data_IF_261311149645
#
_entry.id   IF_261311149645
#
_cell.length_a   1.000
_cell.length_b   1.000
_cell.length_c   1.000
_cell.angle_alpha   90.00
_cell.angle_beta   90.00
_cell.angle_gamma   90.00
#
_symmetry.space_group_name_H-M   'P 1'
#
loop_
_entity.id
_entity.type
_entity.pdbx_description
1 polymer ?
#
# COMPACT_ATOMS: atom_id res chain seq x y z
N UNK A 1 -15.09 -7.25 -10.47
CA UNK A 1 -13.63 -6.00 -10.74
C UNK A 1 -12.09 -5.83 -10.84
N UNK A 2 -11.76 -5.07 -11.46
CA UNK A 2 -10.19 -5.22 -11.21
C UNK A 2 -9.22 -4.22 -10.59
N UNK A 3 -8.64 -4.94 -9.58
CA UNK A 3 -7.52 -4.11 -8.61
C UNK A 3 -6.27 -4.19 -9.08
N UNK A 4 -5.52 -3.08 -8.58
CA UNK A 4 -4.57 -3.04 -8.26
C UNK A 4 -3.89 -2.86 -6.99
N UNK A 5 -3.42 -3.95 -6.39
CA UNK A 5 -2.89 -4.07 -5.21
C UNK A 5 -1.20 -3.46 -4.88
N UNK A 6 -0.90 -2.61 -3.89
CA UNK A 6 0.75 -2.93 -3.82
C UNK A 6 0.97 -3.34 -2.62
N UNK A 7 2.02 -3.80 -2.67
CA UNK A 7 2.16 -4.72 -1.42
C UNK A 7 1.12 -5.88 -0.66
N UNK A 8 0.93 -6.42 -2.28
CA UNK A 8 0.17 -7.83 -1.98
C UNK A 8 0.70 -8.65 -1.35
N UNK A 9 2.04 -8.92 -1.36
CA UNK A 9 3.10 -9.88 -0.71
C UNK A 9 3.07 -9.82 1.01
N UNK A 10 2.87 -8.53 1.00
CA UNK A 10 3.11 -8.38 2.67
C UNK A 10 1.66 -8.88 3.50
N UNK A 11 1.98 -8.95 4.81
CA UNK A 11 0.71 -9.65 5.72
C UNK A 11 -0.30 -9.20 5.53
N UNK A 12 -1.07 -8.30 5.48
CA UNK A 12 -2.11 -7.46 5.44
C UNK A 12 -2.46 -7.26 3.86
N UNK A 13 -1.54 -7.09 3.21
CA UNK A 13 -2.29 -7.47 1.81
C UNK A 13 -2.32 -8.90 1.21
N UNK A 14 -1.53 -9.54 1.63
CA UNK A 14 -1.45 -10.98 0.93
C UNK A 14 -3.18 -11.31 1.23
N UNK A 15 -3.66 -11.12 2.78
CA UNK A 15 -4.76 -11.81 2.70
C UNK A 15 -6.36 -10.70 2.07
N UNK A 16 -5.83 -9.95 1.89
CA UNK A 16 -6.63 -8.92 0.64
C UNK A 16 -6.87 -9.83 -0.35
N UNK A 17 -5.26 -9.68 -1.21
CA UNK A 17 -5.60 -10.36 -2.25
C UNK A 17 -6.78 -11.81 -2.11
N UNK A 18 -6.15 -12.57 -1.54
CA UNK A 18 -6.84 -13.91 -1.46
C UNK A 18 -8.28 -13.73 -1.64
N UNK A 19 -9.11 -12.29 -0.64
CA UNK A 19 -10.43 -12.51 -0.66
C UNK A 19 -10.80 -11.64 -1.89
N UNK A 20 -10.29 -11.02 -2.26
CA UNK A 20 -10.48 -10.12 -3.84
C UNK A 20 -10.79 -11.63 -4.71
N UNK A 21 -9.45 -12.43 -4.79
CA UNK A 21 -9.60 -13.22 -5.86
C UNK A 21 -10.41 -14.77 -5.29
N UNK A 22 -11.15 -14.67 -4.12
CA UNK A 22 -12.13 -15.97 -3.70
C UNK A 22 -13.42 -15.03 -4.91
N UNK A 23 -13.40 -13.94 -4.26
CA UNK A 23 -14.39 -13.15 -5.08
C UNK A 23 -14.84 -13.30 -6.85
N UNK A 24 -13.79 -13.91 -7.40
CA UNK A 24 -13.82 -13.81 -8.69
C UNK A 24 -13.31 -12.63 -9.59
N UNK A 25 -12.68 -11.40 -8.87
CA UNK A 25 -12.24 -10.63 -9.77
C UNK A 25 -10.54 -10.64 -9.81
N UNK A 26 -10.43 -9.32 -10.48
CA UNK A 26 -8.89 -9.66 -11.28
C UNK A 26 -8.33 -9.01 -10.73
N UNK A 27 -6.74 -9.39 -10.07
CA UNK A 27 -5.73 -8.70 -9.14
C UNK A 27 -4.65 -8.54 -10.04
N UNK A 28 -3.92 -7.31 -10.48
CA UNK A 28 -2.49 -7.31 -10.48
C UNK A 28 -1.65 -6.73 -9.06
N UNK A 29 -1.16 -7.47 -8.74
CA UNK A 29 -0.26 -7.14 -7.75
C UNK A 29 1.36 -6.95 -7.74
N UNK A 30 1.25 -5.25 -7.18
CA UNK A 30 3.14 -4.66 -7.28
C UNK A 30 3.82 -5.22 -6.01
N UNK A 31 5.02 -5.52 -5.80
CA UNK A 31 5.72 -5.72 -4.82
C UNK A 31 7.23 -5.56 -4.62
N UNK A 32 7.75 -4.97 -3.94
CA UNK A 32 9.18 -4.74 -4.12
C UNK A 32 10.21 -6.21 -3.67
N UNK A 33 9.33 -7.36 -3.18
CA UNK A 33 9.77 -8.12 -2.75
C UNK A 33 11.01 -8.21 -1.41
N UNK A 34 10.71 -7.20 -0.35
CA UNK A 34 11.63 -6.94 0.46
C UNK A 34 11.66 -8.48 1.55
N UNK A 35 12.52 -8.07 2.73
CA UNK A 35 12.02 -9.01 3.86
C UNK A 35 10.86 -9.38 4.25
N UNK A 36 10.01 -8.79 4.15
CA UNK A 36 8.51 -9.17 4.99
C UNK A 36 7.43 -9.47 3.70
N UNK A 37 7.96 -9.74 2.33
CA UNK A 37 7.06 -10.17 1.74
C UNK A 37 6.97 -11.66 1.43
N UNK A 38 5.58 -12.55 1.49
CA UNK A 38 6.01 -13.80 1.03
C UNK A 38 6.34 -14.18 -0.31
N UNK A 39 7.26 -15.01 -0.23
CA UNK A 39 7.66 -15.75 -1.17
C UNK A 39 6.67 -16.39 -2.22
N UNK A 40 6.32 -17.53 -1.84
CA UNK A 40 5.28 -18.56 -2.31
C UNK A 40 4.11 -18.14 -1.68
N UNK A 41 2.78 -18.02 -2.74
CA UNK A 41 1.54 -18.16 -2.06
C UNK A 41 0.15 -18.74 -3.04
N UNK A 42 0.14 -19.35 -2.30
CA UNK A 42 -1.13 -20.23 -2.68
C UNK A 42 -1.97 -20.01 -4.23
N UNK A 43 -1.91 -19.01 -4.24
CA UNK A 43 -3.18 -18.14 -5.55
C UNK A 43 -1.75 -17.42 -6.80
N UNK A 44 -0.11 -17.67 -6.44
CA UNK A 44 0.60 -17.42 -8.03
C UNK A 44 0.58 -17.74 -8.86
N UNK A 45 -0.56 -18.99 -9.24
CA UNK A 45 -1.29 -19.41 -10.37
C UNK A 45 -2.35 -19.29 -10.81
N UNK A 46 -3.15 -18.49 -10.19
CA UNK A 46 -4.38 -18.07 -10.40
C UNK A 46 -4.76 -17.05 -11.42
N UNK A 47 -5.82 -17.88 -12.10
CA UNK A 47 -5.73 -17.16 -13.56
C UNK A 47 -6.14 -15.66 -13.76
N UNK A 48 -6.45 -15.46 -12.93
CA UNK A 48 -6.98 -14.06 -12.21
C UNK A 48 -6.01 -13.14 -11.39
N UNK A 49 -5.04 -13.55 -11.55
CA UNK A 49 -3.43 -13.09 -10.61
C UNK A 49 -2.87 -12.95 -11.19
N UNK A 50 -1.96 -11.67 -11.48
CA UNK A 50 -0.50 -10.94 -11.91
C UNK A 50 0.00 -10.52 -11.17
N UNK A 51 1.31 -11.03 -10.57
CA UNK A 51 2.34 -10.28 -10.24
C UNK A 51 3.33 -9.64 -11.22
N UNK A 52 3.68 -8.33 -10.16
CA UNK A 52 5.01 -7.48 -10.84
C UNK A 52 5.51 -7.25 -9.65
N UNK A 53 6.64 -7.49 -10.28
CA UNK A 53 7.67 -7.18 -8.83
C UNK A 53 8.50 -5.88 -9.64
N UNK A 54 8.08 -4.79 -8.68
CA UNK A 54 8.54 -3.60 -8.53
C UNK A 54 8.12 -2.77 -7.52
N UNK A 55 9.22 -1.86 -7.14
CA UNK A 55 9.05 -0.57 -6.06
C UNK A 55 8.03 0.15 -6.61
N UNK A 56 7.16 1.04 -6.05
CA UNK A 56 6.29 2.04 -6.22
C UNK A 56 6.43 3.59 -6.46
N UNK A 57 7.91 3.42 -5.96
CA UNK A 57 8.62 4.82 -5.85
C UNK A 57 8.89 4.91 -7.52
N UNK A 58 9.50 3.38 -8.16
CA UNK A 58 10.11 3.59 -9.72
C UNK A 58 8.93 3.23 -10.79
N UNK A 59 7.98 2.92 -10.52
CA UNK A 59 7.04 2.23 -11.38
C UNK A 59 6.68 3.76 -12.42
N UNK A 60 6.78 3.30 -13.58
CA UNK A 60 6.43 4.56 -14.65
C UNK A 60 5.29 3.66 -15.61
N UNK A 61 4.15 3.40 -15.23
CA UNK A 61 3.07 3.22 -15.45
C UNK A 61 2.06 2.26 -14.48
N UNK A 62 0.50 2.65 -14.24
CA UNK A 62 -0.03 1.88 -13.34
C UNK A 62 -1.31 0.92 -14.22
N UNK A 63 -1.11 -0.43 -14.30
CA UNK A 63 -2.30 -0.97 -14.82
C UNK A 63 -3.39 -0.19 -15.04
N UNK A 64 -4.44 -0.74 -15.95
CA UNK A 64 -5.86 -0.43 -16.19
C UNK A 64 -6.44 -1.18 -14.81
N UNK A 65 -7.34 -0.01 -13.75
CA UNK A 65 -7.81 -0.73 -12.74
C UNK A 65 -9.13 0.29 -12.31
N UNK A 66 -10.11 -0.82 -11.86
CA UNK A 66 -11.49 0.24 -11.33
C UNK A 66 -10.65 0.46 -9.75
N UNK A 67 -9.62 -0.30 -8.81
CA UNK A 67 -9.55 0.23 -7.53
C UNK A 67 -7.85 -0.05 -7.57
N UNK A 68 -7.27 0.99 -7.30
CA UNK A 68 -5.82 0.97 -6.77
C UNK A 68 -5.95 0.88 -5.20
N UNK A 69 -5.70 -0.04 -4.39
CA UNK A 69 -5.44 -0.30 -3.05
C UNK A 69 -3.31 -0.12 -2.35
N UNK A 70 -3.32 0.43 -1.53
CA UNK A 70 -1.77 0.53 -1.20
C UNK A 70 -1.73 0.31 0.15
N UNK A 71 -1.24 -0.72 -0.10
CA UNK A 71 -0.79 -1.40 1.33
C UNK A 71 1.01 -1.27 0.97
N UNK A 72 1.26 -1.09 0.19
CA UNK A 72 3.08 -0.73 0.18
C UNK A 72 3.58 0.01 1.15
N UNK A 73 4.21 -0.18 2.14
CA UNK A 73 4.73 1.08 3.22
C UNK A 73 6.25 -0.06 3.96
N UNK A 74 7.10 0.71 4.07
CA UNK A 74 7.79 0.82 5.53
C UNK A 74 7.07 0.78 6.79
N UNK A 75 6.82 -0.23 7.78
CA UNK A 75 6.11 -0.17 8.49
C UNK A 75 6.93 -0.42 10.04
N UNK A 76 7.63 -0.63 9.93
CA UNK A 76 8.68 -1.08 11.37
C UNK A 76 9.29 -0.01 11.89
N UNK A 77 8.10 0.87 13.34
CA UNK A 77 8.60 1.89 13.84
C UNK A 77 10.22 1.88 14.51
N UNK A 78 10.62 0.89 15.01
CA UNK A 78 12.36 1.02 15.55
C UNK A 78 13.26 0.76 14.34
N UNK A 79 12.92 0.57 13.28
CA UNK A 79 13.83 0.56 11.95
C UNK A 79 13.34 2.35 11.55
N UNK A 80 12.25 2.52 11.95
CA UNK A 80 12.20 4.51 11.26
C UNK A 80 12.76 4.83 12.07
N UNK A 81 13.27 5.20 13.24
CA UNK A 81 14.05 5.35 14.37
C UNK A 81 15.39 5.30 14.09
N UNK A 82 15.93 3.99 13.71
CA UNK A 82 17.46 3.82 13.00
C UNK A 82 17.62 4.52 11.91
N UNK A 83 16.86 4.84 10.50
CA UNK A 83 17.11 4.60 9.48
C UNK A 83 15.56 5.20 8.82
N UNK A 84 15.51 6.69 8.53
CA UNK A 84 14.39 7.29 7.92
C UNK A 84 14.22 7.22 6.52
N UNK A 85 15.27 6.73 5.63
CA UNK A 85 15.26 7.18 4.49
C UNK A 85 14.03 6.02 3.55
N UNK A 86 14.16 4.51 3.86
CA UNK A 86 13.70 3.79 3.02
C UNK A 86 11.99 3.95 3.54
N UNK A 87 11.73 4.42 4.74
CA UNK A 87 10.19 5.39 5.01
C UNK A 87 9.85 6.14 4.43
N UNK A 88 10.61 7.74 4.11
CA UNK A 88 10.52 8.10 3.00
C UNK A 88 10.35 7.90 1.46
N UNK A 89 11.17 7.13 0.91
CA UNK A 89 11.33 6.64 -0.17
C UNK A 89 9.97 5.59 -0.41
N UNK A 90 9.60 4.83 0.38
CA UNK A 90 8.24 4.08 0.39
C UNK A 90 6.80 4.85 1.03
N UNK A 91 7.22 5.28 1.54
CA UNK A 91 5.41 5.52 2.07
C UNK A 91 5.50 7.45 1.65
N UNK A 92 6.48 8.27 1.18
CA UNK A 92 6.16 9.26 0.76
C UNK A 92 6.07 9.65 -0.40
N UNK A 93 7.56 9.09 -1.27
CA UNK A 93 7.89 8.88 -2.55
C UNK A 93 7.12 8.29 -3.83
N UNK A 94 7.00 6.50 -3.02
CA UNK A 94 6.06 5.79 -3.55
C UNK A 94 4.73 6.20 -3.55
N UNK A 95 3.99 7.12 -2.62
CA UNK A 95 2.69 7.61 -2.94
C UNK A 95 2.58 7.99 -3.54
N UNK A 96 3.31 9.79 -4.02
CA UNK A 96 3.43 10.23 -4.71
C UNK A 96 3.87 9.90 -6.34
N UNK A 97 4.19 9.05 -6.35
CA UNK A 97 3.93 8.35 -7.35
C UNK A 97 3.14 8.02 -8.02
N UNK A 98 2.86 7.34 -7.27
CA UNK A 98 1.14 6.34 -7.52
C UNK A 98 -0.04 7.40 -7.80
N UNK A 99 -0.05 8.42 -7.13
CA UNK A 99 -1.18 9.26 -7.08
C UNK A 99 -0.78 10.25 -8.14
N UNK A 100 0.61 10.40 -8.96
CA UNK A 100 0.85 11.20 -10.32
C UNK A 100 0.24 10.04 -11.24
N UNK A 101 0.42 8.80 -11.09
CA UNK A 101 -0.08 7.89 -12.13
C UNK A 101 -1.35 7.78 -12.34
N UNK A 102 -2.16 7.91 -11.55
CA UNK A 102 -3.77 8.20 -11.25
C UNK A 102 -3.95 9.60 -11.98
N UNK A 103 -3.19 10.48 -11.32
CA UNK A 103 -3.69 12.21 -12.13
C UNK A 103 -3.32 12.14 -13.09
N UNK A 104 -2.12 11.29 -13.97
CA UNK A 104 -1.82 11.30 -15.56
C UNK A 104 -3.06 10.88 -15.99
N UNK A 105 -4.11 9.73 -15.58
CA UNK A 105 -4.93 9.16 -16.13
C UNK A 105 -6.04 10.26 -16.66
N UNK A 106 -7.01 9.86 -17.66
CA UNK A 106 -8.36 10.58 -18.41
C UNK A 106 -8.92 10.41 -17.03
N UNK A 107 -9.76 11.35 -17.00
CA UNK A 107 -10.97 11.54 -15.69
C UNK A 107 -11.98 10.05 -15.49
N UNK A 108 -12.37 10.13 -16.53
CA UNK A 108 -12.97 8.64 -16.79
C UNK A 108 -12.39 7.49 -16.58
N UNK A 109 -11.14 7.12 -16.45
CA UNK A 109 -10.17 5.96 -16.69
C UNK A 109 -9.88 6.46 -15.18
N UNK A 110 -9.73 7.13 -14.49
CA UNK A 110 -9.08 6.89 -12.75
C UNK A 110 -9.18 6.45 -11.98
N UNK A 111 -8.79 5.47 -11.41
CA UNK A 111 -9.39 4.69 -10.49
C UNK A 111 -9.70 5.39 -9.25
N UNK A 112 -10.49 4.28 -8.55
CA UNK A 112 -10.53 4.99 -6.88
C UNK A 112 -8.92 4.71 -6.01
N UNK A 113 -8.51 5.75 -5.75
CA UNK A 113 -6.99 5.70 -4.49
C UNK A 113 -7.27 4.88 -3.18
N UNK A 114 -7.15 4.00 -2.62
CA UNK A 114 -7.77 3.71 -1.55
C UNK A 114 -6.30 3.24 -0.67
N UNK A 115 -5.78 4.33 -0.08
CA UNK A 115 -4.83 4.25 1.18
C UNK A 115 -4.93 4.14 2.61
N UNK A 116 -3.87 2.34 2.95
CA UNK A 116 -4.11 2.16 3.94
C UNK A 116 -2.92 3.01 4.68
N UNK A 117 -3.71 3.51 5.73
CA UNK A 117 -2.62 4.09 7.10
C UNK A 117 -2.68 4.01 7.74
N UNK A 118 -2.19 4.26 8.84
CA UNK A 118 -2.45 3.85 10.29
C UNK A 118 -2.73 4.59 11.90
N UNK A 119 -3.38 4.18 12.83
CA UNK A 119 -4.14 4.52 13.96
C UNK A 119 -2.84 5.49 14.66
N UNK A 120 -1.58 5.44 14.49
CA UNK A 120 -0.31 5.88 15.27
C UNK A 120 -0.17 7.62 14.23
N UNK A 121 -0.61 7.74 13.18
CA UNK A 121 -0.68 9.07 13.03
C UNK A 121 -1.61 9.98 13.94
N UNK A 122 -2.14 9.46 14.81
CA UNK A 122 -3.06 10.37 15.43
C UNK A 122 -1.96 10.61 17.18
N UNK A 123 -0.74 9.68 17.01
CA UNK A 123 0.03 9.73 18.58
C UNK A 123 -0.04 9.12 19.53
N UNK A 124 0.53 9.29 20.40
CA UNK A 124 -0.25 8.34 21.70
C UNK A 124 -1.59 9.26 22.48
N UNK A 125 -2.23 8.40 23.11
CA UNK A 125 -3.46 9.23 23.97
C UNK A 125 -3.69 8.14 25.63
N UNK A 126 -3.86 8.27 26.33
CA UNK A 126 -3.58 7.46 27.90
C UNK A 126 -5.00 7.26 28.09
N UNK A 127 -5.59 7.64 27.64
CA UNK A 127 -7.27 7.31 27.87
C UNK A 127 -8.59 7.68 26.90
N UNK A 128 -9.02 6.82 26.53
CA UNK A 128 -9.81 6.82 25.70
C UNK A 128 -9.69 6.28 24.09
N UNK A 129 -10.50 6.55 22.88
CA UNK A 129 -10.18 6.44 22.14
C UNK A 129 -9.98 7.77 20.76
N UNK A 130 -9.11 7.26 19.61
CA UNK A 130 -9.35 8.28 18.76
C UNK A 130 -10.51 8.27 17.51
N UNK A 131 -10.98 9.47 17.05
CA UNK A 131 -11.65 9.23 16.09
C UNK A 131 -11.55 9.91 14.64
N UNK A 132 -11.89 10.60 13.52
CA UNK A 132 -11.29 10.83 12.05
C UNK A 132 -11.22 12.41 12.29
N UNK A 133 -11.94 13.33 13.08
CA UNK A 133 -12.02 14.43 13.72
C UNK A 133 -10.94 15.09 14.76
N UNK A 134 -10.15 13.95 14.99
CA UNK A 134 -8.89 14.24 16.55
C UNK A 134 -7.99 14.38 15.23
N UNK A 135 -7.08 15.63 15.74
CA UNK A 135 -5.70 16.06 15.27
C UNK A 135 -4.52 14.56 15.21
N UNK A 136 -4.19 15.22 13.82
CA UNK A 136 -2.86 14.38 13.94
C UNK A 136 -1.38 14.05 14.25
N UNK A 137 -1.11 13.86 15.19
CA UNK A 137 0.09 14.77 16.24
C UNK A 137 0.94 13.51 15.99
N UNK A 138 1.41 12.44 14.69
CA UNK A 138 2.59 11.65 14.64
C UNK A 138 3.70 11.71 15.67
N UNK A 139 4.46 10.75 16.61
CA UNK A 139 4.93 10.53 16.96
C UNK A 139 6.55 9.99 16.95
N UNK A 140 6.62 9.74 15.71
CA UNK A 140 7.72 8.57 15.26
C UNK A 140 8.25 8.80 13.48
N UNK A 141 8.74 8.39 13.22
CA UNK A 141 9.61 8.70 11.75
C UNK A 141 8.44 7.67 10.42
N UNK A 142 7.71 6.75 11.40
CA UNK A 142 6.94 5.87 10.48
C UNK A 142 5.59 6.69 10.50
N UNK A 143 4.80 6.70 11.87
CA UNK A 143 3.76 7.16 12.04
C UNK A 143 3.89 8.84 10.88
N UNK A 144 4.77 9.72 11.09
CA UNK A 144 4.80 10.84 10.20
C UNK A 144 4.77 10.32 8.78
N UNK A 145 5.12 9.48 8.72
CA UNK A 145 5.37 9.08 7.17
C UNK A 145 4.16 8.99 6.13
N UNK A 146 3.43 8.34 7.41
CA UNK A 146 1.68 7.74 6.88
C UNK A 146 0.50 8.43 6.84
#
# INVERSE_FOLDING_TARGET
MKYVVTGGRGFIGSHFVEEVLKRGDVVVDIDRMNYASHKDLPWDNHPNYTFLKADISDIQHLPTCDVLINFAAESHVDNSIKDTDPFIKSNILGVHNLLELVRGKPSYARPLFFHISTDEVYGDRSKGSFNEDDKLTPSNPYSATK
#
